data_IF_179292112550
#
_entry.id   IF_179292112550
#
_cell.length_a   1.000
_cell.length_b   1.000
_cell.length_c   1.000
_cell.angle_alpha   90.00
_cell.angle_beta   90.00
_cell.angle_gamma   90.00
#
_symmetry.space_group_name_H-M   'P 1'
#
loop_
_entity.id
_entity.type
_entity.pdbx_description
1 polymer ?
#
# COMPACT_ATOMS: atom_id res chain seq x y z
N UNK A 1 -17.85 4.32 -31.98
CA UNK A 1 -17.31 4.49 -30.95
C UNK A 1 -17.61 5.46 -29.50
N UNK A 2 -18.11 3.98 -28.97
CA UNK A 2 -19.32 4.68 -28.01
C UNK A 2 -18.30 6.01 -27.02
N UNK A 3 -18.69 7.56 -26.72
CA UNK A 3 -18.31 8.55 -25.93
C UNK A 3 -18.55 7.68 -24.16
N UNK A 4 -17.51 7.11 -23.90
CA UNK A 4 -17.46 6.42 -22.45
C UNK A 4 -17.39 8.23 -21.37
N UNK A 5 -18.54 8.56 -21.06
CA UNK A 5 -18.57 9.33 -20.02
C UNK A 5 -17.40 9.94 -19.27
N UNK A 6 -17.27 10.97 -19.35
CA UNK A 6 -15.80 11.64 -18.58
C UNK A 6 -15.42 11.35 -17.38
N UNK A 7 -16.51 11.29 -16.68
CA UNK A 7 -17.08 9.91 -15.17
C UNK A 7 -16.05 8.59 -15.29
N UNK A 8 -16.43 8.04 -16.03
CA UNK A 8 -15.94 6.72 -16.24
C UNK A 8 -14.47 6.94 -16.37
N UNK A 9 -13.77 7.57 -17.57
CA UNK A 9 -12.83 8.02 -17.74
C UNK A 9 -11.38 8.17 -16.52
N UNK A 10 -12.53 9.13 -15.70
CA UNK A 10 -12.13 9.46 -14.24
C UNK A 10 -11.86 8.32 -13.71
N UNK A 11 -12.66 7.66 -13.74
CA UNK A 11 -12.39 6.32 -12.66
C UNK A 11 -11.15 5.41 -12.71
N UNK A 12 -10.96 5.01 -14.14
CA UNK A 12 -9.85 4.17 -14.77
C UNK A 12 -8.43 5.15 -14.21
N UNK A 13 -8.62 6.61 -14.93
CA UNK A 13 -7.32 7.03 -14.64
C UNK A 13 -6.99 7.44 -13.13
N UNK A 14 -7.84 7.74 -12.09
CA UNK A 14 -7.52 6.68 -10.63
C UNK A 14 -7.20 5.82 -9.94
N UNK A 15 -7.88 4.27 -10.94
CA UNK A 15 -7.19 3.38 -10.31
C UNK A 15 -6.01 3.05 -11.10
N UNK A 16 -5.77 3.93 -12.13
CA UNK A 16 -4.00 3.52 -12.50
C UNK A 16 -3.65 4.57 -11.50
N UNK A 17 -3.73 5.14 -11.46
CA UNK A 17 -2.69 6.27 -10.61
C UNK A 17 -2.10 5.66 -8.85
N UNK A 18 -3.21 4.92 -8.53
CA UNK A 18 -3.75 4.01 -7.37
C UNK A 18 -2.61 2.92 -7.72
N UNK A 19 -2.80 1.92 -8.92
CA UNK A 19 -1.61 1.39 -8.95
C UNK A 19 -0.14 1.76 -9.43
N UNK A 20 -0.05 2.89 -9.80
CA UNK A 20 1.26 3.38 -9.68
C UNK A 20 2.39 3.72 -8.51
N UNK A 21 1.36 3.37 -7.55
CA UNK A 21 1.56 3.42 -6.04
C UNK A 21 2.52 2.09 -5.13
N UNK A 22 2.24 1.23 -6.40
CA UNK A 22 2.59 0.01 -5.70
C UNK A 22 4.17 -0.10 -6.07
N UNK A 23 4.77 0.37 -7.16
CA UNK A 23 6.53 0.69 -7.07
C UNK A 23 6.64 1.41 -5.59
N UNK A 24 6.38 2.54 -5.19
CA UNK A 24 6.77 3.04 -4.14
C UNK A 24 6.44 2.48 -2.87
N UNK A 25 5.47 1.77 -2.70
CA UNK A 25 5.10 1.07 -1.33
C UNK A 25 5.64 -0.01 -1.32
N UNK A 26 6.33 -0.63 -2.75
CA UNK A 26 7.14 -2.44 -2.86
C UNK A 26 8.39 -1.56 -1.90
N UNK A 27 8.54 -0.81 -2.60
CA UNK A 27 9.97 -0.01 -1.82
C UNK A 27 10.33 0.22 -0.39
N UNK A 28 8.97 0.96 0.04
CA UNK A 28 8.76 1.20 1.44
C UNK A 28 8.90 -0.02 2.17
N UNK A 29 8.17 -0.89 2.13
CA UNK A 29 8.03 -1.85 2.53
C UNK A 29 9.29 -2.70 2.71
N UNK A 30 10.38 -3.16 1.86
CA UNK A 30 11.40 -3.84 1.63
C UNK A 30 12.52 -2.98 2.62
N UNK A 31 12.07 -1.46 2.91
CA UNK A 31 13.27 -1.03 3.56
C UNK A 31 12.78 -0.80 5.08
N UNK A 32 11.24 -0.52 5.36
CA UNK A 32 10.72 -1.04 7.01
C UNK A 32 10.97 -2.42 7.47
N UNK A 33 10.80 -3.38 6.34
CA UNK A 33 11.01 -4.68 6.82
C UNK A 33 12.63 -4.98 7.25
N UNK A 34 13.52 -4.55 6.27
CA UNK A 34 15.02 -4.05 7.03
C UNK A 34 15.21 -3.87 8.19
N UNK A 35 14.67 -2.31 8.23
CA UNK A 35 14.75 -1.87 9.29
C UNK A 35 14.03 -2.42 10.40
N UNK A 36 13.10 -3.46 10.63
CA UNK A 36 12.23 -3.74 11.76
C UNK A 36 12.97 -5.16 11.86
N UNK A 37 13.75 -5.60 11.26
CA UNK A 37 14.53 -7.03 11.33
C UNK A 37 16.07 -6.79 11.33
N UNK A 38 16.90 -6.15 11.79
CA UNK A 38 17.79 -5.64 11.96
C UNK A 38 18.58 -6.61 10.82
N UNK A 39 18.20 -5.72 9.63
CA UNK A 39 18.89 -5.39 8.46
C UNK A 39 18.45 -6.33 7.74
N UNK A 40 17.98 -7.17 7.60
CA UNK A 40 17.45 -8.57 6.63
C UNK A 40 16.89 -7.92 5.68
N UNK A 41 17.26 -8.41 4.68
CA UNK A 41 16.66 -7.74 3.13
C UNK A 41 15.54 -8.84 2.62
N UNK A 42 14.56 -8.03 2.29
CA UNK A 42 13.57 -9.21 1.92
C UNK A 42 13.54 -9.15 0.11
N UNK A 43 13.61 -10.52 0.30
CA UNK A 43 14.24 -11.32 -1.41
C UNK A 43 13.47 -11.72 -2.21
N UNK A 44 11.99 -11.72 -2.21
CA UNK A 44 11.26 -11.97 -2.45
C UNK A 44 11.27 -13.92 -3.01
N UNK A 45 11.64 -14.49 -2.17
CA UNK A 45 11.99 -15.85 -2.18
C UNK A 45 10.87 -16.63 -1.69
N UNK A 46 10.40 -17.92 -1.59
CA UNK A 46 8.72 -18.08 -1.33
C UNK A 46 9.74 -18.60 0.77
N UNK A 47 10.72 -18.57 0.60
CA UNK A 47 10.82 -18.98 2.31
C UNK A 47 11.24 -17.20 3.13
N UNK A 48 11.37 -16.65 2.54
CA UNK A 48 11.69 -14.90 3.00
C UNK A 48 9.75 -15.04 3.48
N UNK A 49 9.22 -15.12 2.10
CA UNK A 49 7.04 -15.13 2.79
C UNK A 49 7.03 -15.52 3.69
N UNK A 50 7.13 -17.30 3.61
CA UNK A 50 6.70 -18.12 4.49
C UNK A 50 6.73 -17.93 6.27
N UNK A 51 7.96 -17.41 6.14
CA UNK A 51 9.00 -16.88 7.59
C UNK A 51 8.48 -15.57 7.82
N UNK A 52 8.15 -14.85 7.15
CA UNK A 52 7.12 -13.64 7.77
C UNK A 52 5.99 -13.69 7.69
N UNK A 53 4.85 -14.52 7.18
CA UNK A 53 3.73 -15.39 7.49
C UNK A 53 3.72 -16.00 8.99
N UNK A 54 4.40 -16.64 9.02
CA UNK A 54 4.73 -17.76 9.74
C UNK A 54 5.04 -17.05 11.24
N UNK A 55 6.03 -16.05 11.75
CA UNK A 55 6.38 -15.28 12.42
C UNK A 55 5.40 -13.97 12.78
N UNK A 56 5.59 -13.44 12.15
CA UNK A 56 4.90 -11.75 12.15
C UNK A 56 3.32 -12.20 11.32
N UNK A 57 2.55 -12.01 10.61
CA UNK A 57 1.62 -11.89 10.30
C UNK A 57 0.43 -13.07 11.42
N UNK A 58 0.52 -14.04 12.08
CA UNK A 58 0.11 -15.37 13.09
C UNK A 58 -0.08 -14.24 13.72
N UNK A 59 1.40 -14.14 14.52
CA UNK A 59 1.19 -12.99 15.84
C UNK A 59 0.28 -11.80 16.11
N UNK A 60 0.24 -11.07 14.44
CA UNK A 60 0.19 -9.61 14.79
C UNK A 60 -1.50 -9.62 14.34
N UNK A 61 -2.57 -9.74 14.58
CA UNK A 61 -4.05 -10.10 14.61
C UNK A 61 -4.65 -8.50 14.05
N UNK A 62 -3.73 -7.29 14.09
CA UNK A 62 -4.29 -6.17 13.38
C UNK A 62 -3.70 -6.23 11.77
N UNK A 63 -3.22 -7.24 10.87
CA UNK A 63 -2.77 -7.60 9.76
C UNK A 63 -4.42 -8.57 9.28
N UNK A 64 -5.26 -8.15 9.42
CA UNK A 64 -6.34 -8.30 8.25
C UNK A 64 -6.19 -8.70 7.22
N UNK A 65 -5.18 -10.04 6.44
CA UNK A 65 -5.28 -9.95 5.09
C UNK A 65 -6.60 -11.30 4.96
N UNK A 66 -7.02 -11.13 3.22
CA UNK A 66 -7.51 -12.26 2.99
C UNK A 66 -6.92 -13.79 2.84
N UNK A 67 -7.63 -14.61 2.56
CA UNK A 67 -6.47 -15.80 2.24
C UNK A 67 -5.86 -15.76 1.30
N UNK A 68 -6.30 -15.49 0.15
CA UNK A 68 -5.50 -15.04 -1.20
C UNK A 68 -4.13 -14.06 -1.17
N UNK A 69 -4.10 -12.99 -0.33
CA UNK A 69 -3.12 -11.93 0.12
C UNK A 69 -2.34 -13.02 0.98
N UNK A 70 -2.71 -13.72 1.70
CA UNK A 70 -1.94 -14.08 2.86
C UNK A 70 -0.87 -14.95 1.70
N UNK A 71 -1.60 -15.99 1.01
CA UNK A 71 -0.96 -16.69 -0.18
C UNK A 71 0.17 -16.26 -0.83
N UNK A 72 -0.45 -15.05 -0.92
CA UNK A 72 0.60 -13.96 -2.18
C UNK A 72 1.76 -13.43 -1.72
N UNK A 73 1.73 -13.44 0.23
CA UNK A 73 2.56 -12.88 1.06
C UNK A 73 3.54 -14.13 1.28
N UNK A 74 3.09 -15.35 1.22
CA UNK A 74 3.75 -16.49 1.79
C UNK A 74 4.32 -16.86 0.20
N UNK A 75 4.21 -16.84 -1.16
CA UNK A 75 4.92 -16.83 -2.08
C UNK A 75 6.65 -16.16 -2.18
N UNK A 76 6.21 -14.75 -1.66
CA UNK A 76 7.51 -14.04 -1.11
C UNK A 76 7.83 -13.07 -2.46
N UNK A 77 6.91 -13.25 -3.19
CA UNK A 77 7.05 -12.55 -4.42
C UNK A 77 6.49 -10.95 -3.76
N UNK A 78 7.14 -9.83 -3.89
CA UNK A 78 6.57 -8.63 -3.69
C UNK A 78 5.63 -7.51 -4.83
N UNK A 79 6.38 -7.94 -6.13
CA UNK A 79 4.96 -7.92 -7.62
C UNK A 79 4.09 -8.35 -7.33
N UNK A 80 3.99 -9.36 -7.23
CA UNK A 80 2.70 -9.89 -6.75
C UNK A 80 1.67 -9.15 -5.76
N UNK A 81 1.84 -8.27 -5.37
CA UNK A 81 0.80 -7.59 -3.83
C UNK A 81 -0.09 -6.61 -4.63
N UNK A 82 -1.23 -6.69 -4.42
CA UNK A 82 -1.93 -5.60 -4.44
C UNK A 82 -1.60 -4.19 -3.43
N UNK A 83 -2.13 -3.18 -4.10
CA UNK A 83 -1.98 -1.98 -2.86
C UNK A 83 -2.55 -2.01 -1.85
N UNK A 84 -3.53 -2.82 -1.63
CA UNK A 84 -4.15 -3.05 -0.38
C UNK A 84 -3.36 -3.80 0.46
N UNK A 85 -3.00 -5.01 0.01
CA UNK A 85 -1.91 -5.67 1.19
C UNK A 85 -0.63 -5.30 1.27
N UNK A 86 -0.14 -4.43 0.88
CA UNK A 86 0.94 -3.61 0.94
C UNK A 86 0.75 -2.15 1.81
N UNK A 87 -0.33 -1.98 1.77
CA UNK A 87 -0.98 -0.71 3.42
C UNK A 87 -1.19 -1.66 4.37
N UNK A 88 -1.97 -2.40 4.20
CA UNK A 88 -2.32 -3.26 5.54
C UNK A 88 -0.73 -3.79 5.62
N UNK A 89 -0.29 -4.05 5.25
CA UNK A 89 1.55 -4.86 5.77
C UNK A 89 2.15 -3.49 6.77
N UNK A 90 2.58 -2.35 5.35
CA UNK A 90 3.12 -1.36 6.16
C UNK A 90 2.11 -0.84 7.11
N UNK A 91 0.85 -0.49 7.18
CA UNK A 91 0.62 0.19 8.63
C UNK A 91 0.23 -0.77 9.69
N UNK A 92 0.92 -1.38 9.83
CA UNK A 92 0.44 -2.45 11.11
C UNK A 92 1.77 -3.83 11.66
N UNK A 93 2.67 -3.83 10.12
CA UNK A 93 3.67 -4.65 10.87
C UNK A 93 4.50 -3.76 12.30
N UNK A 94 4.89 -4.64 12.73
CA UNK A 94 5.39 -4.77 14.22
C UNK A 94 6.82 -3.37 14.31
N UNK A 95 6.83 -2.56 14.50
CA UNK A 95 7.58 -1.54 14.91
C UNK A 95 8.96 -1.78 15.64
N UNK A 96 10.46 -1.76 15.21
CA UNK A 96 11.22 -2.17 16.38
C UNK A 96 11.07 -1.16 17.40
N UNK A 97 11.35 -1.74 18.59
CA UNK A 97 11.43 -1.03 19.99
C UNK A 97 12.78 -0.37 20.30
N UNK A 98 13.79 -0.02 19.03
CA UNK A 98 15.23 0.89 19.34
C UNK A 98 15.35 1.56 18.09
N UNK A 99 13.90 2.12 17.67
CA UNK A 99 13.64 2.84 16.84
C UNK A 99 14.02 4.35 17.25
N UNK A 100 15.09 5.21 16.88
CA UNK A 100 15.19 6.57 17.40
C UNK A 100 14.07 7.65 16.89
N UNK A 101 14.37 8.61 17.89
CA UNK A 101 12.70 9.64 18.01
C UNK A 101 12.73 10.55 16.12
N UNK A 102 13.72 10.45 15.36
CA UNK A 102 13.73 10.82 13.89
C UNK A 102 12.89 9.90 13.60
N UNK A 103 12.89 8.54 13.56
CA UNK A 103 12.69 7.34 12.71
C UNK A 103 11.30 7.40 12.91
N UNK A 104 10.92 7.35 14.20
CA UNK A 104 9.37 7.49 14.57
C UNK A 104 8.84 8.25 14.29
N UNK A 105 9.20 9.81 14.09
CA UNK A 105 8.27 10.85 13.57
C UNK A 105 8.37 10.48 11.80
N UNK A 106 9.19 10.18 10.97
CA UNK A 106 9.05 9.89 9.79
C UNK A 106 8.08 8.91 9.35
N UNK A 107 8.05 7.62 10.49
CA UNK A 107 7.48 5.87 10.29
C UNK A 107 5.70 7.06 10.62
N UNK A 108 5.38 7.95 11.40
CA UNK A 108 4.43 8.41 11.61
C UNK A 108 3.64 9.62 10.55
N UNK A 109 4.42 9.64 9.70
CA UNK A 109 4.03 10.62 8.70
C UNK A 109 3.63 9.82 7.47
N UNK A 110 4.68 8.93 7.62
CA UNK A 110 4.16 7.91 6.61
C UNK A 110 2.93 7.34 6.49
N UNK A 111 2.97 7.00 8.20
CA UNK A 111 1.49 6.14 8.04
C UNK A 111 0.35 7.22 8.01
N UNK A 112 0.29 8.26 8.49
CA UNK A 112 -0.64 9.16 7.86
C UNK A 112 -0.97 9.17 6.34
N UNK A 113 0.18 9.33 5.46
CA UNK A 113 -0.35 9.21 4.08
C UNK A 113 -0.61 7.52 3.63
N UNK A 114 0.20 6.44 4.51
CA UNK A 114 -0.82 5.67 3.92
C UNK A 114 -2.03 5.32 4.40
N UNK A 115 -2.76 5.71 5.51
CA UNK A 115 -4.18 5.90 6.11
C UNK A 115 -4.44 6.99 4.50
N UNK A 116 -4.21 7.82 4.22
CA UNK A 116 -4.99 8.80 3.18
C UNK A 116 -5.15 7.94 1.68
N UNK A 117 -4.41 6.62 1.27
CA UNK A 117 -4.18 6.46 0.21
C UNK A 117 -5.10 5.13 0.32
N UNK A 118 -5.19 4.69 1.67
CA UNK A 118 -6.31 3.64 1.80
C UNK A 118 -8.09 4.06 1.52
N UNK A 119 -7.60 5.62 2.03
CA UNK A 119 -9.40 6.09 2.02
C UNK A 119 -9.08 6.16 0.54
N UNK A 120 -8.18 6.89 -0.30
CA UNK A 120 -8.87 7.66 -1.45
C UNK A 120 -8.99 5.97 -2.19
N UNK A 121 -8.60 4.92 -1.90
CA UNK A 121 -8.59 3.21 -2.60
C UNK A 121 -10.00 3.03 -2.24
N UNK A 122 -10.21 3.13 -1.36
CA UNK A 122 -11.45 2.57 -0.79
C UNK A 122 -12.57 3.77 -1.00
N UNK A 123 -12.44 4.89 -1.53
CA UNK A 123 -13.50 6.01 -1.82
C UNK A 123 -13.42 5.02 -3.80
N UNK A 124 -12.31 5.20 -4.26
CA UNK A 124 -12.66 4.48 -5.80
C UNK A 124 -13.05 2.85 -5.56
N UNK A 125 -12.40 2.37 -5.13
CA UNK A 125 -12.72 0.61 -5.65
C UNK A 125 -14.58 0.75 -5.06
N UNK A 126 -15.01 1.40 -4.45
CA UNK A 126 -16.87 1.65 -3.76
C UNK A 126 -17.29 2.25 -4.71
N UNK A 127 -16.89 3.19 -5.42
CA UNK A 127 -17.50 3.84 -6.34
C UNK A 127 -18.57 3.30 -7.28
N UNK A 128 -20.19 4.14 -7.15
CA UNK A 128 -21.13 3.25 -7.60
C UNK A 128 -20.83 3.81 -9.43
N UNK A 129 -20.97 2.21 -9.78
CA UNK A 129 -20.88 2.12 -11.53
C UNK A 129 -19.74 2.61 -12.20
N UNK A 130 -18.51 2.31 -11.51
CA UNK A 130 -17.12 2.95 -11.88
C UNK A 130 -17.51 4.31 -12.58
N UNK A 131 -17.68 5.26 -11.80
CA UNK A 131 -17.97 6.49 -12.52
C UNK A 131 -17.49 7.59 -11.20
N UNK A 132 -16.80 8.83 -11.30
CA UNK A 132 -16.35 9.37 -10.81
C UNK A 132 -16.76 11.05 -11.54
N UNK A 133 -17.31 11.97 -10.83
CA UNK A 133 -17.68 13.51 -11.14
C UNK A 133 -16.42 13.99 -11.28
N UNK A 134 -16.17 15.29 -11.98
CA UNK A 134 -14.93 16.07 -11.85
C UNK A 134 -14.58 16.91 -11.05
N UNK A 135 -15.66 17.03 -10.14
CA UNK A 135 -14.90 17.53 -8.84
C UNK A 135 -14.28 16.88 -7.58
N UNK A 136 -14.88 15.87 -7.28
CA UNK A 136 -14.13 14.31 -6.61
C UNK A 136 -12.94 13.90 -7.43
N UNK A 137 -13.22 14.09 -8.87
CA UNK A 137 -11.96 13.46 -9.50
C UNK A 137 -11.02 14.26 -8.79
N UNK A 138 -10.83 15.85 -9.66
CA UNK A 138 -9.52 16.51 -9.66
C UNK A 138 -9.16 16.64 -7.96
N UNK A 139 -10.14 16.82 -6.83
CA UNK A 139 -9.72 16.22 -5.19
C UNK A 139 -8.70 15.47 -5.20
N UNK A 140 -9.34 14.07 -5.62
CA UNK A 140 -8.42 12.35 -5.54
C UNK A 140 -7.68 12.69 -6.21
N UNK A 141 -7.36 13.22 -7.29
CA UNK A 141 -6.23 13.10 -8.23
C UNK A 141 -4.74 14.13 -7.57
N UNK A 142 -5.46 15.09 -6.96
CA UNK A 142 -4.24 16.22 -6.52
C UNK A 142 -3.92 15.42 -5.22
N UNK A 143 -4.81 14.73 -4.18
CA UNK A 143 -4.66 14.21 -3.24
C UNK A 143 -3.65 13.02 -3.24
N UNK A 144 -4.17 12.05 -4.35
CA UNK A 144 -3.06 10.89 -4.60
C UNK A 144 -1.73 11.17 -5.12
N UNK A 145 -1.48 12.15 -6.33
CA UNK A 145 -0.28 12.68 -7.14
C UNK A 145 0.67 13.20 -5.64
N UNK A 146 0.17 14.01 -4.17
CA UNK A 146 0.85 14.28 -3.36
C UNK A 146 1.22 13.41 -2.29
N UNK A 147 0.64 12.37 -2.06
CA UNK A 147 0.86 11.08 -1.51
C UNK A 147 2.36 10.13 -2.49
N UNK A 148 1.84 10.12 -4.04
CA UNK A 148 3.14 9.60 -4.70
C UNK A 148 4.38 10.55 -4.61
N UNK A 149 4.18 11.83 -4.26
CA UNK A 149 5.66 12.21 -4.39
C UNK A 149 6.03 12.40 -3.75
N UNK A 150 5.18 12.49 -2.45
CA UNK A 150 5.92 12.13 -1.39
C UNK A 150 6.49 10.57 -0.07
N UNK A 151 6.01 9.68 -1.29
CA UNK A 151 6.59 8.74 -1.12
C UNK A 151 7.61 8.78 -2.55
N UNK A 152 8.05 9.38 -3.24
CA UNK A 152 9.10 9.18 -3.84
C UNK A 152 8.96 9.06 -5.44
N UNK A 153 7.81 9.21 -6.31
CA UNK A 153 7.61 8.96 -7.29
C UNK A 153 7.52 10.16 -7.83
#
# INVERSE_FOLDING_TARGET
MANKSSEVLNYFKLELLIERSLVSLRHLFKNRYALFNNGQVWNDSPTCGNNYVTNVLVKNKKINLTRVQKTSVSNGNSDEWDVSTLTALLLYIDRSKTLSTNEIQQLDQEDKLLQQLRGIRNKVTHSPKKSVDDVQFNQLWTDLAAILIAFGD
#
